data_IF_855646054937
#
_entry.id   IF_855646054937
#
_cell.length_a   1.000
_cell.length_b   1.000
_cell.length_c   1.000
_cell.angle_alpha   90.00
_cell.angle_beta   90.00
_cell.angle_gamma   90.00
#
_symmetry.space_group_name_H-M   'P 1'
#
loop_
_entity.id
_entity.type
_entity.pdbx_description
1 polymer ?
#
# COMPACT_ATOMS: atom_id res chain seq x y z
N UNK A 1 -9.24 25.48 4.38
CA UNK A 1 -10.32 25.64 4.97
C UNK A 1 -11.04 24.10 5.40
N UNK A 2 -11.22 24.08 6.64
CA UNK A 2 -11.20 22.43 7.05
C UNK A 2 -12.77 21.62 6.80
N UNK A 3 -13.67 23.15 6.12
CA UNK A 3 -15.05 22.37 6.01
C UNK A 3 -15.08 21.27 4.72
N UNK A 4 -14.30 21.91 3.58
CA UNK A 4 -14.49 21.63 2.30
C UNK A 4 -13.37 19.81 2.07
N UNK A 5 -13.30 19.11 2.90
CA UNK A 5 -12.41 17.82 3.08
C UNK A 5 -13.50 17.28 3.06
N UNK A 6 -15.09 17.37 3.59
CA UNK A 6 -16.00 17.02 3.77
C UNK A 6 -17.06 16.61 2.93
N UNK A 7 -16.49 17.48 1.64
CA UNK A 7 -17.26 17.19 0.39
C UNK A 7 -16.84 16.70 -0.37
N UNK A 8 -18.00 15.33 -1.06
CA UNK A 8 -17.82 14.37 -1.94
C UNK A 8 -18.37 14.65 -3.14
N UNK A 9 -18.96 16.05 -3.42
CA UNK A 9 -19.69 16.12 -4.77
C UNK A 9 -19.14 17.25 -5.16
N UNK A 10 -19.61 18.06 -6.54
CA UNK A 10 -19.65 19.27 -6.80
C UNK A 10 -20.79 20.14 -6.75
N UNK A 11 -21.91 19.13 -6.15
CA UNK A 11 -23.10 19.89 -5.31
C UNK A 11 -22.88 20.38 -4.30
N UNK A 12 -21.94 19.86 -3.77
CA UNK A 12 -21.78 20.15 -2.13
C UNK A 12 -20.98 21.54 -2.13
N UNK A 13 -20.41 21.72 -3.08
CA UNK A 13 -19.67 22.98 -3.09
C UNK A 13 -20.50 23.89 -3.34
N UNK A 14 -21.28 24.35 -4.74
CA UNK A 14 -22.12 24.86 -5.22
C UNK A 14 -23.19 24.91 -4.25
N UNK A 15 -24.04 24.24 -3.50
CA UNK A 15 -24.98 24.45 -2.41
C UNK A 15 -23.99 25.37 -1.04
N UNK A 16 -22.60 25.15 -0.66
CA UNK A 16 -22.41 25.90 0.17
C UNK A 16 -22.61 27.23 -0.18
N UNK A 17 -21.59 27.42 -1.60
CA UNK A 17 -21.79 28.90 -2.04
C UNK A 17 -23.00 29.72 -1.97
N UNK A 18 -24.22 29.31 -2.63
CA UNK A 18 -25.44 29.46 -2.73
C UNK A 18 -26.23 29.62 -1.43
N UNK A 19 -26.28 28.63 -0.25
CA UNK A 19 -26.76 28.60 0.52
C UNK A 19 -26.33 30.06 1.81
N UNK A 20 -24.85 30.04 2.27
CA UNK A 20 -24.46 31.22 2.56
C UNK A 20 -23.74 32.35 2.06
N UNK A 21 -23.85 33.48 2.29
CA UNK A 21 -23.29 34.47 1.25
C UNK A 21 -21.97 35.06 1.89
N UNK A 22 -22.16 34.27 2.87
CA UNK A 22 -20.35 34.29 4.27
C UNK A 22 -19.55 33.19 3.02
N UNK A 23 -19.77 32.29 2.28
CA UNK A 23 -19.31 31.62 1.73
C UNK A 23 -19.33 31.80 -0.09
N UNK A 24 -19.38 33.05 -0.36
CA UNK A 24 -19.64 33.90 -2.03
C UNK A 24 -18.09 33.87 -2.38
N UNK A 25 -17.56 33.52 -3.54
CA UNK A 25 -16.30 33.57 -3.97
C UNK A 25 -14.98 32.15 -3.02
N UNK A 26 -15.98 31.60 -2.39
CA UNK A 26 -14.95 30.53 -1.65
C UNK A 26 -14.42 29.83 -2.65
N UNK A 27 -15.15 29.33 -3.85
CA UNK A 27 -14.24 28.66 -4.93
C UNK A 27 -12.87 29.20 -5.09
N UNK A 28 -12.44 30.51 -5.37
CA UNK A 28 -11.67 31.29 -5.57
C UNK A 28 -10.38 31.09 -4.72
N UNK A 29 -10.56 30.53 -3.53
CA UNK A 29 -9.43 30.24 -2.84
C UNK A 29 -8.79 28.79 -2.76
N UNK A 30 -9.50 28.27 -3.74
CA UNK A 30 -8.65 27.01 -3.87
C UNK A 30 -7.44 27.23 -4.97
N UNK A 31 -5.91 26.52 -4.31
CA UNK A 31 -5.12 26.38 -5.28
C UNK A 31 -4.79 25.08 -5.78
N UNK A 32 -5.80 24.00 -4.84
CA UNK A 32 -5.54 22.70 -5.47
C UNK A 32 -7.19 22.64 -5.56
N UNK A 33 -7.88 21.42 -6.58
CA UNK A 33 -8.92 20.89 -6.71
C UNK A 33 -9.36 20.32 -5.42
N UNK A 34 -10.18 20.43 -4.83
CA UNK A 34 -10.79 19.29 -3.50
C UNK A 34 -11.29 18.24 -3.83
N UNK A 35 -11.73 17.99 -5.14
CA UNK A 35 -12.78 16.78 -5.24
C UNK A 35 -12.35 16.67 -7.29
N UNK A 36 -12.42 15.21 -7.72
CA UNK A 36 -12.41 15.37 -8.95
C UNK A 36 -13.31 16.04 -10.27
N UNK A 37 -12.34 16.93 -11.05
CA UNK A 37 -12.90 18.02 -11.75
C UNK A 37 -12.78 17.34 -13.32
N UNK A 38 -13.71 17.68 -13.72
CA UNK A 38 -13.73 17.67 -15.26
C UNK A 38 -13.91 19.07 -15.97
N UNK A 39 -14.18 18.77 -17.75
CA UNK A 39 -13.96 20.08 -18.15
C UNK A 39 -15.16 21.35 -17.73
N UNK A 40 -16.25 20.84 -17.49
CA UNK A 40 -17.36 21.58 -17.00
C UNK A 40 -17.32 22.13 -15.94
N UNK A 41 -16.56 21.44 -14.78
CA UNK A 41 -16.54 21.89 -13.58
C UNK A 41 -15.18 22.84 -13.51
N UNK A 42 -14.17 22.95 -14.08
CA UNK A 42 -12.78 23.40 -13.40
C UNK A 42 -13.24 25.07 -13.73
N UNK A 43 -14.04 25.30 -14.59
CA UNK A 43 -14.39 26.63 -14.21
C UNK A 43 -14.94 27.52 -13.65
N UNK A 44 -15.29 27.29 -12.38
CA UNK A 44 -15.89 27.28 -11.32
C UNK A 44 -14.46 27.30 -10.02
N UNK A 45 -13.32 27.08 -10.43
CA UNK A 45 -12.00 27.01 -9.35
C UNK A 45 -11.25 27.72 -10.33
N UNK A 46 -11.19 28.88 -10.67
CA UNK A 46 -10.36 29.95 -11.05
C UNK A 46 -8.67 29.99 -10.67
N UNK A 47 -8.77 29.87 -9.56
CA UNK A 47 -7.31 29.83 -8.88
C UNK A 47 -6.61 28.70 -8.81
N UNK A 48 -6.90 27.61 -9.68
CA UNK A 48 -6.22 26.26 -9.62
C UNK A 48 -4.57 26.09 -10.08
N UNK A 49 -3.65 26.19 -9.27
CA UNK A 49 -2.39 25.78 -10.02
C UNK A 49 -1.82 24.20 -9.64
N UNK A 50 -2.30 23.86 -8.64
CA UNK A 50 -2.42 22.08 -8.56
C UNK A 50 -3.40 21.44 -9.25
N UNK A 51 -3.21 20.05 -9.67
CA UNK A 51 -4.10 19.58 -10.26
C UNK A 51 -4.10 18.23 -8.96
N UNK A 52 -4.85 17.76 -8.45
CA UNK A 52 -5.05 16.17 -7.72
C UNK A 52 -5.36 15.74 -8.65
N UNK A 53 -5.11 14.27 -8.46
CA UNK A 53 -6.03 13.12 -9.12
C UNK A 53 -5.72 12.07 -7.93
N UNK A 54 -7.28 11.55 -8.11
CA UNK A 54 -7.50 9.82 -6.97
C UNK A 54 -7.93 9.06 -7.88
N UNK A 55 -8.27 9.27 -8.79
CA UNK A 55 -8.39 7.48 -9.80
C UNK A 55 -7.64 7.97 -11.18
N UNK A 56 -7.32 7.06 -12.05
CA UNK A 56 -6.96 7.27 -13.31
C UNK A 56 -7.64 7.78 -14.17
N UNK A 57 -9.27 7.26 -13.56
CA UNK A 57 -10.23 8.04 -14.66
C UNK A 57 -10.51 9.61 -14.42
N UNK A 58 -9.78 10.00 -13.76
CA UNK A 58 -10.01 11.48 -13.20
C UNK A 58 -9.32 12.26 -14.54
N UNK A 59 -9.97 13.68 -15.01
CA UNK A 59 -9.72 14.78 -15.98
C UNK A 59 -8.36 15.08 -16.07
N UNK A 60 -7.23 14.91 -17.04
CA UNK A 60 -6.19 15.81 -16.75
C UNK A 60 -5.87 16.75 -17.80
N UNK A 61 -6.46 17.44 -18.34
CA UNK A 61 -6.80 18.75 -18.99
C UNK A 61 -5.01 18.63 -19.63
N UNK A 62 -5.22 17.57 -20.24
CA UNK A 62 -3.89 17.39 -21.42
C UNK A 62 -2.75 16.90 -20.73
N UNK A 63 -2.64 16.98 -19.71
CA UNK A 63 -1.38 16.19 -18.36
C UNK A 63 -1.29 14.96 -18.36
N UNK A 64 -1.00 14.11 -19.66
CA UNK A 64 -1.05 12.51 -19.46
C UNK A 64 -0.24 11.93 -18.77
N UNK A 65 0.00 11.08 -18.08
CA UNK A 65 1.08 10.20 -17.54
C UNK A 65 1.53 9.42 -18.98
N UNK A 66 2.95 9.09 -19.28
CA UNK A 66 3.05 8.25 -20.59
C UNK A 66 2.77 7.02 -20.99
N UNK A 67 2.68 6.43 -19.70
CA UNK A 67 2.25 4.87 -20.20
C UNK A 67 0.92 4.40 -19.96
N UNK A 68 -0.07 5.48 -19.19
CA UNK A 68 -1.20 5.12 -19.03
C UNK A 68 -2.19 6.01 -20.08
N UNK A 69 -1.42 6.12 -20.96
CA UNK A 69 -2.17 6.89 -22.37
C UNK A 69 -3.57 5.92 -22.55
N UNK A 70 -4.56 6.29 -22.61
CA UNK A 70 -5.52 5.44 -22.37
C UNK A 70 -5.87 5.17 -24.45
N UNK A 71 -6.01 3.38 -24.21
CA UNK A 71 -5.90 3.37 -25.78
C UNK A 71 -6.90 3.49 -26.57
N UNK A 72 -7.85 4.60 -26.44
CA UNK A 72 -9.13 5.42 -26.90
C UNK A 72 -8.70 6.90 -26.52
N UNK A 73 -7.95 7.83 -27.18
CA UNK A 73 -8.27 9.56 -27.56
C UNK A 73 -9.27 9.92 -26.79
N UNK A 74 -9.92 10.42 -25.83
CA UNK A 74 -10.64 11.64 -25.36
C UNK A 74 -9.69 12.70 -25.05
N UNK A 75 -9.78 13.17 -25.88
CA UNK A 75 -9.08 14.76 -26.65
C UNK A 75 -9.79 15.31 -25.36
N UNK A 76 -9.29 15.83 -24.05
CA UNK A 76 -9.90 16.87 -23.01
C UNK A 76 -10.16 18.25 -24.20
N UNK A 77 -11.13 18.42 -24.07
CA UNK A 77 -11.96 19.53 -24.74
C UNK A 77 -11.21 20.88 -24.03
N UNK A 78 -10.38 21.29 -22.71
CA UNK A 78 -9.61 21.93 -22.32
C UNK A 78 -8.27 21.46 -22.15
N UNK A 79 -7.17 22.32 -22.59
CA UNK A 79 -6.26 22.05 -22.47
C UNK A 79 -5.51 23.38 -21.56
N UNK A 80 -5.24 22.71 -19.84
CA UNK A 80 -4.47 23.49 -18.60
C UNK A 80 -3.57 22.90 -18.62
N UNK A 81 -2.43 23.98 -17.83
CA UNK A 81 -1.40 23.53 -17.65
C UNK A 81 -1.52 23.94 -16.42
N UNK A 82 -0.77 23.35 -15.45
CA UNK A 82 -1.05 23.06 -14.18
C UNK A 82 0.65 23.48 -13.36
N UNK A 83 0.82 24.08 -12.10
CA UNK A 83 2.27 24.15 -11.79
C UNK A 83 2.90 22.75 -11.34
N UNK A 84 2.01 22.08 -10.41
CA UNK A 84 2.18 20.76 -10.32
C UNK A 84 0.58 19.72 -10.64
N UNK A 85 1.12 18.54 -10.57
CA UNK A 85 0.21 17.63 -10.79
C UNK A 85 0.24 16.05 -9.77
N UNK A 86 -0.51 16.26 -9.00
CA UNK A 86 -0.43 15.18 -7.74
C UNK A 86 -0.99 13.99 -8.11
N UNK A 87 -0.68 13.30 -8.12
CA UNK A 87 -1.15 11.76 -8.19
C UNK A 87 -1.20 10.68 -7.26
N UNK A 88 -2.36 10.46 -6.81
CA UNK A 88 -3.05 10.03 -5.25
C UNK A 88 -3.29 8.63 -5.95
N UNK A 89 -3.92 7.90 -6.96
CA UNK A 89 -3.87 6.33 -6.98
C UNK A 89 -2.61 5.89 -7.52
N UNK A 90 -2.67 4.39 -6.97
CA UNK A 90 -1.35 3.95 -7.43
C UNK A 90 -0.76 3.62 -8.94
N UNK A 91 0.30 3.86 -8.66
CA UNK A 91 1.29 3.71 -10.37
C UNK A 91 2.34 2.84 -10.21
N UNK A 92 2.32 2.35 -11.22
CA UNK A 92 4.21 1.69 -11.12
C UNK A 92 5.01 1.96 -10.97
N UNK A 93 6.14 1.57 -10.30
CA UNK A 93 7.51 2.26 -10.36
C UNK A 93 8.04 2.42 -12.01
N UNK A 94 7.95 1.41 -12.90
CA UNK A 94 8.20 1.73 -13.87
C UNK A 94 7.72 3.72 -14.51
N UNK A 95 6.31 3.32 -14.44
CA UNK A 95 5.54 4.29 -15.02
C UNK A 95 5.47 5.66 -14.26
N UNK A 96 6.37 5.28 -13.04
CA UNK A 96 7.26 6.33 -11.64
C UNK A 96 8.19 7.02 -12.69
N UNK A 97 9.33 6.08 -13.23
CA UNK A 97 10.43 6.42 -14.15
C UNK A 97 10.24 7.15 -14.94
N UNK A 98 9.56 6.86 -16.16
CA UNK A 98 9.01 7.91 -17.26
C UNK A 98 8.41 9.00 -16.93
N UNK A 99 8.19 9.47 -15.74
CA UNK A 99 7.22 10.58 -15.46
C UNK A 99 7.75 11.51 -13.70
N UNK A 100 8.36 11.08 -13.66
CA UNK A 100 9.50 11.43 -12.56
C UNK A 100 9.79 12.91 -12.44
N UNK A 101 10.37 13.53 -14.22
CA UNK A 101 10.75 14.62 -14.61
C UNK A 101 9.40 15.30 -14.77
N UNK A 102 9.21 16.22 -14.29
CA UNK A 102 8.26 17.52 -14.85
C UNK A 102 7.01 17.87 -13.33
N UNK A 103 6.43 17.96 -13.48
CA UNK A 103 5.19 18.48 -12.80
C UNK A 103 4.53 17.78 -11.66
N UNK A 104 4.67 15.90 -12.15
CA UNK A 104 4.24 15.24 -11.26
C UNK A 104 5.00 15.02 -10.16
N UNK A 105 3.74 14.63 -9.24
CA UNK A 105 3.98 14.39 -7.91
C UNK A 105 3.34 12.86 -7.57
N UNK A 106 4.19 11.79 -7.21
CA UNK A 106 3.45 10.37 -6.97
C UNK A 106 3.76 10.57 -5.60
N UNK A 107 2.34 9.52 -4.52
CA UNK A 107 2.24 9.49 -3.54
C UNK A 107 2.06 7.96 -3.50
N UNK A 108 1.49 7.21 -4.00
CA UNK A 108 1.54 5.66 -4.42
C UNK A 108 2.12 4.81 -5.36
N UNK A 109 3.49 4.88 -5.21
CA UNK A 109 4.36 3.78 -6.09
C UNK A 109 4.31 2.58 -5.73
N UNK A 110 3.79 1.90 -6.58
CA UNK A 110 3.98 -0.13 -6.78
C UNK A 110 5.45 -0.04 -7.35
N UNK A 111 6.01 -1.16 -6.07
CA UNK A 111 6.90 -2.50 -7.24
C UNK A 111 6.43 -3.39 -7.35
N UNK A 112 6.46 -3.89 -8.70
CA UNK A 112 6.17 -4.86 -9.59
C UNK A 112 6.60 -6.35 -9.43
N UNK A 113 6.67 -7.74 -9.85
CA UNK A 113 7.45 -9.08 -10.41
C UNK A 113 8.08 -8.23 -11.55
N UNK A 114 7.28 -7.60 -12.34
CA UNK A 114 7.91 -7.12 -13.55
C UNK A 114 8.90 -5.54 -13.56
N UNK A 115 8.75 -5.23 -12.80
CA UNK A 115 9.85 -4.03 -11.94
C UNK A 115 10.86 -4.61 -11.36
N UNK A 116 10.70 -5.84 -10.66
CA UNK A 116 11.65 -6.76 -9.77
C UNK A 116 12.28 -7.23 -11.22
N UNK A 117 11.95 -7.84 -12.61
CA UNK A 117 12.38 -8.59 -13.20
C UNK A 117 13.56 -7.50 -13.87
N UNK A 118 12.91 -6.50 -14.28
CA UNK A 118 13.83 -5.38 -15.09
C UNK A 118 14.62 -4.54 -14.27
N UNK A 119 14.37 -4.00 -13.01
CA UNK A 119 15.50 -3.57 -11.97
C UNK A 119 16.15 -3.95 -10.94
N UNK A 120 15.93 -5.55 -10.68
CA UNK A 120 16.61 -6.27 -9.81
C UNK A 120 15.35 -6.19 -8.32
N UNK A 121 16.04 -7.00 -7.82
CA UNK A 121 15.45 -7.07 -6.47
C UNK A 121 15.42 -6.22 -5.33
N UNK A 122 16.23 -5.27 -5.64
CA UNK A 122 16.80 -3.94 -4.39
C UNK A 122 15.28 -2.98 -4.28
N UNK A 123 14.15 -2.82 -3.54
CA UNK A 123 13.11 -2.01 -3.74
C UNK A 123 13.97 -0.54 -3.76
N UNK A 124 13.60 0.28 -4.61
CA UNK A 124 14.27 1.43 -4.53
C UNK A 124 13.30 2.76 -3.30
N UNK A 125 13.64 3.73 -3.20
CA UNK A 125 13.30 4.27 -1.78
C UNK A 125 11.97 5.09 -2.13
N UNK A 126 11.79 5.65 -3.47
CA UNK A 126 10.59 5.88 -3.78
C UNK A 126 9.28 4.88 -3.83
N UNK A 127 9.44 4.04 -3.78
CA UNK A 127 8.40 2.95 -3.54
C UNK A 127 7.71 3.15 -2.22
N UNK A 128 6.18 2.67 -2.62
CA UNK A 128 5.13 2.89 -0.96
C UNK A 128 4.40 1.97 -0.88
N UNK A 129 4.54 0.95 -2.13
CA UNK A 129 4.04 -0.45 -1.92
C UNK A 129 4.70 -1.51 -2.90
N UNK A 130 4.21 -2.97 -2.56
CA UNK A 130 4.66 -4.03 -2.83
C UNK A 130 3.49 -4.21 -3.59
N UNK A 131 3.59 -4.81 -4.65
CA UNK A 131 2.22 -5.53 -5.78
C UNK A 131 2.18 -6.77 -5.11
N UNK A 132 1.20 -7.54 -4.96
CA UNK A 132 0.85 -8.89 -5.14
C UNK A 132 1.89 -9.76 -6.12
N UNK A 133 2.38 -10.66 -5.30
CA UNK A 133 3.06 -11.75 -5.52
C UNK A 133 4.60 -11.17 -6.47
N UNK A 134 4.85 -9.92 -5.61
CA UNK A 134 6.07 -8.79 -6.33
C UNK A 134 7.10 -10.18 -6.27
N UNK A 135 7.22 -10.88 -5.55
CA UNK A 135 8.94 -11.55 -5.18
C UNK A 135 8.80 -13.45 -5.39
N UNK A 136 7.29 -13.17 -5.81
CA UNK A 136 6.34 -14.90 -5.53
C UNK A 136 7.24 -16.01 -6.42
N UNK A 137 8.02 -16.82 -5.74
CA UNK A 137 8.66 -18.30 -6.11
C UNK A 137 10.18 -17.50 -6.52
N UNK A 138 10.92 -16.64 -5.89
CA UNK A 138 11.94 -16.14 -5.81
C UNK A 138 12.87 -17.09 -4.69
N UNK A 139 13.37 -18.03 -5.49
CA UNK A 139 13.90 -18.56 -5.01
C UNK A 139 15.91 -18.10 -4.87
N UNK A 140 15.75 -17.18 -5.21
CA UNK A 140 17.21 -16.79 -5.28
C UNK A 140 17.21 -15.72 -4.30
N UNK A 141 16.17 -14.83 -3.50
CA UNK A 141 16.44 -14.28 -2.16
C UNK A 141 16.71 -14.61 -1.74
N UNK A 142 17.97 -14.30 -0.33
CA UNK A 142 18.34 -14.87 0.17
C UNK A 142 18.15 -13.77 1.81
N UNK A 143 17.72 -12.36 1.18
CA UNK A 143 17.44 -11.33 2.38
C UNK A 143 16.97 -10.12 1.99
N UNK A 144 16.19 -9.51 2.50
CA UNK A 144 15.21 -8.58 1.76
C UNK A 144 15.19 -7.40 2.96
N UNK A 145 16.22 -6.18 3.09
CA UNK A 145 15.33 -4.65 3.35
C UNK A 145 14.77 -4.47 2.68
N UNK A 146 13.24 -4.10 3.52
CA UNK A 146 11.76 -3.61 2.84
C UNK A 146 11.79 -1.72 3.74
N UNK A 147 12.05 -0.89 2.55
CA UNK A 147 12.38 0.73 3.12
C UNK A 147 10.91 1.26 3.70
N UNK A 148 11.09 1.74 4.98
CA UNK A 148 10.29 2.43 5.76
C UNK A 148 8.93 3.10 5.21
N UNK A 149 8.81 3.78 3.77
CA UNK A 149 7.66 4.03 3.61
C UNK A 149 7.05 3.41 2.91
N UNK A 150 7.30 1.99 2.59
CA UNK A 150 6.37 1.26 2.35
C UNK A 150 5.22 0.68 3.48
N UNK A 151 3.67 1.13 2.66
CA UNK A 151 2.77 0.87 3.69
C UNK A 151 2.08 -0.13 3.13
N UNK A 152 2.39 -0.66 2.49
CA UNK A 152 1.47 -2.16 2.12
C UNK A 152 2.52 -3.23 1.06
N UNK A 153 2.24 -4.46 1.53
CA UNK A 153 2.52 -6.02 1.04
C UNK A 153 1.14 -6.22 0.61
N UNK A 154 1.55 -6.69 -0.39
CA UNK A 154 0.54 -7.50 -1.48
C UNK A 154 0.53 -8.79 -0.68
N UNK A 155 -0.75 -9.69 -0.86
CA UNK A 155 -0.58 -10.83 -1.01
C UNK A 155 0.29 -12.26 -1.76
N UNK A 156 0.59 -12.89 -0.75
CA UNK A 156 1.77 -13.99 -1.58
C UNK A 156 3.06 -13.36 -2.16
N UNK A 157 3.37 -12.05 -1.68
CA UNK A 157 4.32 -11.18 -2.26
C UNK A 157 5.98 -12.14 -2.11
N UNK A 158 6.07 -12.93 -1.06
CA UNK A 158 7.04 -13.39 -0.72
C UNK A 158 6.87 -15.04 -0.71
N UNK A 159 5.81 -15.46 -1.51
CA UNK A 159 5.05 -17.17 -1.47
C UNK A 159 6.41 -17.89 -2.16
N UNK A 160 6.51 -18.77 -1.60
CA UNK A 160 7.68 -20.00 -1.65
C UNK A 160 9.13 -19.32 -2.02
N UNK A 161 9.18 -18.11 -1.89
CA UNK A 161 10.49 -17.85 -1.41
C UNK A 161 12.11 -18.60 -0.48
N UNK A 162 11.52 -20.26 -0.96
CA UNK A 162 12.44 -20.98 -0.05
C UNK A 162 13.59 -20.57 0.33
N UNK A 163 14.61 -19.54 0.00
CA UNK A 163 15.92 -19.43 0.21
C UNK A 163 16.01 -18.09 1.15
N UNK A 164 14.90 -17.44 1.34
CA UNK A 164 14.63 -16.62 2.24
C UNK A 164 15.05 -16.40 3.69
N UNK A 165 16.01 -16.03 4.17
CA UNK A 165 16.72 -16.52 5.60
C UNK A 165 16.03 -14.85 6.69
N UNK A 166 16.30 -13.76 6.08
CA UNK A 166 16.15 -12.49 6.64
C UNK A 166 15.10 -11.57 5.90
N UNK A 167 14.36 -11.14 6.45
CA UNK A 167 13.46 -9.86 6.08
C UNK A 167 13.20 -8.98 7.18
N UNK A 168 13.74 -7.46 6.87
CA UNK A 168 12.92 -6.57 7.46
C UNK A 168 11.93 -5.74 7.07
N UNK A 169 10.91 -5.81 7.78
CA UNK A 169 8.92 -5.02 7.60
C UNK A 169 9.67 -3.64 7.79
N UNK A 170 9.09 -3.09 7.27
CA UNK A 170 8.43 -1.52 7.49
C UNK A 170 7.85 -1.42 8.57
N UNK A 171 7.99 -0.02 9.33
CA UNK A 171 6.99 0.47 10.44
C UNK A 171 6.00 0.70 10.29
N UNK A 172 5.63 1.17 9.19
CA UNK A 172 4.31 1.90 8.84
C UNK A 172 3.09 1.03 8.23
N UNK A 173 3.79 -0.43 7.93
CA UNK A 173 2.52 -1.87 7.81
C UNK A 173 1.27 -1.71 8.83
N UNK A 174 0.16 -2.00 8.35
CA UNK A 174 -1.20 -1.77 9.15
C UNK A 174 -1.91 -3.56 8.99
N UNK A 175 -1.18 -4.27 8.05
CA UNK A 175 -1.50 -5.45 7.98
C UNK A 175 -0.81 -6.21 7.24
N UNK A 176 -0.19 -7.51 7.50
CA UNK A 176 0.49 -8.70 6.63
C UNK A 176 -0.69 -9.07 5.82
N UNK A 177 -0.80 -9.55 4.63
CA UNK A 177 -1.80 -10.13 3.50
C UNK A 177 -1.54 -11.67 3.87
N UNK A 178 -2.73 -12.39 3.58
CA UNK A 178 -2.87 -13.72 3.23
C UNK A 178 -1.49 -14.13 2.22
N UNK A 179 -1.13 -15.84 2.51
CA UNK A 179 0.30 -16.22 1.93
C UNK A 179 1.49 -15.15 2.22
N UNK A 180 1.56 -13.68 2.78
CA UNK A 180 2.68 -13.00 2.36
C UNK A 180 4.09 -13.85 2.43
N UNK A 181 4.08 -14.52 3.28
CA UNK A 181 5.74 -15.54 3.82
C UNK A 181 5.82 -16.87 3.60
N UNK A 182 4.27 -17.53 3.21
CA UNK A 182 4.11 -18.92 2.64
C UNK A 182 4.86 -19.76 2.37
N UNK A 183 5.21 -20.98 2.74
CA UNK A 183 6.54 -21.53 2.18
C UNK A 183 7.74 -21.12 2.25
N UNK A 184 8.61 -19.86 2.75
CA UNK A 184 9.36 -19.39 3.35
C UNK A 184 10.24 -20.23 4.33
N UNK A 185 10.47 -21.79 3.94
CA UNK A 185 11.32 -22.66 4.24
C UNK A 185 12.61 -22.20 5.09
N UNK A 186 13.03 -21.37 4.89
CA UNK A 186 14.62 -21.18 5.19
C UNK A 186 14.15 -19.47 5.89
N UNK A 187 13.53 -18.75 6.48
CA UNK A 187 13.40 -17.72 7.13
C UNK A 187 12.89 -18.52 8.60
N UNK A 188 14.21 -17.52 9.32
CA UNK A 188 14.63 -18.34 10.47
C UNK A 188 13.75 -17.58 11.93
N UNK A 189 13.65 -16.46 12.13
CA UNK A 189 12.87 -15.63 12.82
C UNK A 189 12.07 -14.27 11.64
N UNK A 190 11.48 -14.13 12.29
CA UNK A 190 10.58 -12.09 12.00
C UNK A 190 9.62 -11.33 12.67
N UNK A 191 10.64 -10.15 12.91
CA UNK A 191 9.76 -8.93 14.18
C UNK A 191 8.36 -8.32 12.93
N UNK A 192 7.77 -8.59 13.81
CA UNK A 192 6.10 -7.83 12.96
C UNK A 192 6.22 -6.53 13.72
N UNK A 193 6.04 -5.57 12.85
CA UNK A 193 5.90 -4.14 13.06
C UNK A 193 4.92 -3.95 14.04
N UNK A 194 4.91 -3.01 15.12
CA UNK A 194 4.45 -2.53 16.26
C UNK A 194 2.93 -1.78 15.69
N UNK A 195 2.75 -1.50 14.39
CA UNK A 195 1.73 -0.94 13.90
C UNK A 195 0.99 -1.68 13.09
N UNK A 196 0.89 -3.12 13.01
CA UNK A 196 0.31 -4.25 12.28
C UNK A 196 -0.90 -4.58 13.58
N UNK A 197 -2.14 -4.54 12.63
CA UNK A 197 -2.70 -4.56 13.54
C UNK A 197 -3.59 -6.20 13.17
N UNK A 198 -3.46 -7.13 12.21
CA UNK A 198 -3.61 -8.39 11.54
C UNK A 198 -2.91 -9.27 11.10
N UNK A 199 -2.13 -10.30 11.41
CA UNK A 199 -1.73 -11.03 9.92
C UNK A 199 -2.69 -12.45 9.52
N UNK A 200 -2.36 -12.25 8.11
CA UNK A 200 -3.60 -12.41 6.42
C UNK A 200 -3.40 -14.01 7.28
N UNK A 201 -4.31 -14.96 6.52
CA UNK A 201 -4.65 -16.36 6.47
C UNK A 201 -3.27 -17.07 5.71
N UNK A 202 -2.77 -17.73 6.42
CA UNK A 202 -1.70 -18.51 5.82
C UNK A 202 -0.32 -17.94 5.58
N UNK A 203 -0.20 -16.36 6.92
CA UNK A 203 0.61 -16.04 6.14
C UNK A 203 2.03 -16.79 6.17
N UNK A 204 2.41 -17.55 6.72
CA UNK A 204 3.66 -17.87 7.42
C UNK A 204 3.48 -19.58 7.50
N UNK A 205 2.37 -19.94 6.38
CA UNK A 205 2.07 -21.24 6.35
C UNK A 205 3.47 -22.24 6.00
N UNK A 206 3.59 -23.32 6.82
CA UNK A 206 4.77 -23.92 6.44
C UNK A 206 6.18 -23.27 6.24
N UNK A 207 6.16 -22.23 6.77
CA UNK A 207 7.87 -21.80 7.11
C UNK A 207 8.64 -23.22 7.73
N UNK A 208 8.87 -23.52 7.72
CA UNK A 208 9.64 -25.23 8.03
C UNK A 208 10.94 -24.32 9.15
N UNK A 209 11.30 -23.94 9.26
CA UNK A 209 12.59 -23.25 10.02
C UNK A 209 12.84 -22.32 10.67
N UNK A 210 11.16 -21.51 10.47
CA UNK A 210 11.00 -20.38 11.52
C UNK A 210 10.87 -20.81 13.42
N UNK A 211 11.79 -20.31 13.86
CA UNK A 211 12.03 -20.57 15.14
C UNK A 211 11.44 -20.02 16.42
N UNK A 212 11.41 -18.77 15.76
CA UNK A 212 10.50 -17.23 16.54
C UNK A 212 10.08 -16.26 15.94
N UNK A 213 9.28 -15.99 16.56
CA UNK A 213 8.24 -14.77 15.90
C UNK A 213 8.03 -13.62 17.23
N UNK A 214 8.28 -12.07 16.45
CA UNK A 214 7.94 -10.75 17.68
C UNK A 214 6.58 -10.67 17.07
N UNK A 215 5.87 -10.40 17.88
CA UNK A 215 4.58 -9.41 17.51
C UNK A 215 4.49 -8.10 17.91
N UNK A 216 3.97 -7.11 17.22
CA UNK A 216 4.33 -5.88 17.50
C UNK A 216 3.10 -5.44 18.23
N UNK A 217 2.97 -4.78 19.31
CA UNK A 217 2.13 -3.98 20.74
C UNK A 217 0.60 -4.32 19.48
N UNK A 218 0.07 -3.66 18.06
CA UNK A 218 -0.70 -3.50 18.29
C UNK A 218 -1.44 -4.91 17.33
N UNK A 219 -1.07 -6.09 17.42
CA UNK A 219 -1.76 -7.66 16.86
C UNK A 219 -2.44 -7.77 17.99
N UNK A 220 -3.71 -7.84 17.21
CA UNK A 220 -5.20 -8.26 18.01
C UNK A 220 -5.49 -9.59 17.06
N UNK A 221 -5.02 -9.79 15.65
CA UNK A 221 -6.09 -11.11 15.28
C UNK A 221 -4.41 -12.00 14.09
N UNK A 222 -4.87 -13.40 14.69
CA UNK A 222 -4.06 -14.16 13.62
C UNK A 222 -4.55 -14.69 12.66
N UNK A 223 -4.43 -14.97 11.64
CA UNK A 223 -5.65 -15.94 10.15
C UNK A 223 -5.64 -17.37 10.38
N UNK A 224 -5.82 -17.71 9.80
CA UNK A 224 -6.26 -19.30 9.78
C UNK A 224 -5.14 -20.09 9.19
N UNK A 225 -4.85 -20.59 9.78
CA UNK A 225 -3.63 -21.58 9.32
C UNK A 225 -2.34 -20.80 9.17
N UNK A 226 -2.08 -19.61 9.99
CA UNK A 226 -0.80 -18.58 9.88
C UNK A 226 0.31 -19.18 10.02
N UNK A 227 0.55 -19.86 10.42
CA UNK A 227 1.48 -20.78 11.37
C UNK A 227 1.46 -22.29 11.11
N UNK A 228 0.64 -22.60 10.26
CA UNK A 228 0.47 -24.55 10.35
C UNK A 228 1.51 -24.51 9.42
N UNK A 229 2.12 -26.06 10.10
CA UNK A 229 3.22 -27.09 9.82
C UNK A 229 4.59 -26.08 10.01
N UNK A 230 4.23 -24.87 11.10
CA UNK A 230 5.90 -24.38 11.52
C UNK A 230 6.98 -25.51 12.60
N UNK A 231 6.96 -26.14 12.01
CA UNK A 231 7.76 -26.84 12.86
C UNK A 231 8.75 -26.55 13.88
N UNK A 232 9.33 -26.36 13.65
CA UNK A 232 10.92 -25.18 14.31
C UNK A 232 9.77 -24.62 15.07
N UNK A 233 8.67 -23.95 15.31
CA UNK A 233 8.56 -22.40 15.94
C UNK A 233 8.57 -23.11 17.30
N UNK A 234 9.13 -22.37 18.14
CA UNK A 234 9.67 -22.13 20.00
C UNK A 234 8.78 -21.33 20.45
N UNK A 235 8.77 -20.45 20.29
CA UNK A 235 8.35 -19.06 20.61
C UNK A 235 7.84 -17.51 20.21
N UNK A 236 6.55 -17.60 20.57
CA UNK A 236 6.01 -16.25 19.78
C UNK A 236 5.79 -15.02 21.19
N UNK A 237 6.98 -14.18 21.07
CA UNK A 237 6.81 -12.90 21.68
C UNK A 237 5.86 -12.21 21.35
N UNK A 238 5.11 -11.62 22.22
CA UNK A 238 4.25 -10.42 22.31
C UNK A 238 3.70 -9.67 23.55
N UNK A 239 3.44 -8.91 23.75
CA UNK A 239 3.46 -8.14 24.97
C UNK A 239 1.81 -7.47 25.17
N UNK A 240 0.87 -8.02 24.05
CA UNK A 240 -0.35 -7.60 24.26
C UNK A 240 -1.30 -9.01 24.41
N UNK A 241 -2.24 -9.03 24.67
CA UNK A 241 -3.22 -10.65 24.36
C UNK A 241 -3.81 -10.33 23.19
N UNK A 242 -4.27 -11.37 22.14
CA UNK A 242 -4.49 -11.89 20.83
C UNK A 242 -6.18 -12.19 21.16
N UNK A 243 -6.88 -11.14 20.72
CA UNK A 243 -8.20 -10.97 20.76
C UNK A 243 -8.42 -12.63 19.79
N UNK A 244 -8.28 -12.62 18.37
CA UNK A 244 -8.83 -13.70 17.57
C UNK A 244 -7.63 -13.91 16.87
N UNK A 245 -7.73 -15.82 17.41
CA UNK A 245 -6.61 -16.49 16.84
C UNK A 245 -7.35 -17.68 15.58
N UNK A 246 -6.88 -17.61 14.61
CA UNK A 246 -8.23 -18.15 13.54
C UNK A 246 -7.80 -19.56 13.59
N UNK A 247 -8.57 -20.37 12.80
CA UNK A 247 -8.89 -22.24 12.93
C UNK A 247 -7.39 -22.62 12.10
N UNK A 248 -7.10 -23.68 13.26
CA UNK A 248 -5.58 -24.16 13.25
C UNK A 248 -4.27 -23.17 12.86
N UNK A 249 -4.61 -22.14 13.31
CA UNK A 249 -2.88 -21.07 13.44
C UNK A 249 -2.03 -21.88 13.58
N UNK A 250 -2.05 -22.52 14.95
CA UNK A 250 -0.61 -23.25 14.99
C UNK A 250 -0.60 -24.59 14.95
N UNK A 251 -1.40 -25.14 14.26
CA UNK A 251 -1.45 -26.93 13.73
C UNK A 251 -0.35 -26.99 13.64
N UNK A 252 0.43 -28.27 13.71
CA UNK A 252 2.22 -28.82 13.44
C UNK A 252 2.83 -28.35 13.94
N UNK A 253 2.35 -27.06 15.12
CA UNK A 253 3.83 -26.46 15.67
C UNK A 253 4.27 -27.13 16.64
N UNK A 254 4.69 -28.80 16.54
CA UNK A 254 4.89 -29.52 17.73
C UNK A 254 5.89 -29.03 18.88
N UNK A 255 6.36 -28.39 18.59
CA UNK A 255 7.95 -27.36 19.76
C UNK A 255 7.52 -26.25 20.14
N UNK A 256 6.32 -25.57 19.81
CA UNK A 256 5.48 -23.92 20.37
C UNK A 256 4.67 -24.37 21.94
N UNK A 257 5.42 -24.09 22.64
CA UNK A 257 5.03 -23.25 24.01
C UNK A 257 3.87 -22.47 23.72
N UNK A 258 2.68 -23.21 24.28
CA UNK A 258 1.67 -21.76 23.77
C UNK A 258 1.16 -20.96 25.09
N UNK A 259 1.71 -21.74 26.47
CA UNK A 259 1.35 -20.79 27.56
C UNK A 259 1.51 -19.47 28.19
N UNK A 260 2.09 -18.43 26.95
CA UNK A 260 2.12 -17.40 26.90
C UNK A 260 0.89 -16.14 26.22
N UNK A 261 0.71 -17.01 24.78
CA UNK A 261 -0.43 -16.24 24.10
C UNK A 261 -1.94 -15.94 24.46
N UNK A 262 -2.06 -16.68 25.25
CA UNK A 262 -3.92 -17.23 25.83
C UNK A 262 -4.28 -16.23 26.86
N UNK A 263 -3.88 -15.38 27.61
CA UNK A 263 -4.31 -14.79 28.82
C UNK A 263 -4.92 -13.35 28.14
#
# INVERSE_FOLDING_TARGET
>A
MIVSKYFMFFSDFVNLEIVCKKFKGNMEKFHFNPIPLTNKTIKHFPSIETLNLWSEKDETFGNHIKSIMPKKMVFSEILKSFYRVRVFYPITYQDYLLNIKGVFMFFNVCYTQDNKNSFGKVIPQSVTSLNINCYYNDNTLKSIDIPNQVSFIGGSCFYSCQNLVRVVLPNNLRVLQPYTFCQCNSLIDINIPNRVVSIGNSCFYNCKKLESVTLGNCVTSVGQQCFYCCKNLTKINTNNSIVEIGFEAFKYCDKLEINKMLK
#
